data_IF_716974379181
#
_entry.id   IF_716974379181
#
_cell.length_a   1.000
_cell.length_b   1.000
_cell.length_c   1.000
_cell.angle_alpha   90.00
_cell.angle_beta   90.00
_cell.angle_gamma   90.00
#
_symmetry.space_group_name_H-M   'P 1'
#
loop_
_entity.id
_entity.type
_entity.pdbx_description
1 polymer ?
#
# COMPACT_ATOMS: atom_id res chain seq x y z
N UNK A 1 14.28 15.87 10.63
CA UNK A 1 13.23 16.13 9.61
C UNK A 1 13.64 15.39 8.30
N UNK A 2 14.57 15.96 7.63
CA UNK A 2 15.69 14.84 6.82
C UNK A 2 15.93 13.55 6.77
N UNK A 3 16.59 13.34 8.05
CA UNK A 3 17.11 12.17 8.60
C UNK A 3 15.85 11.22 8.50
N UNK A 4 14.63 11.32 8.39
CA UNK A 4 13.72 10.72 8.71
C UNK A 4 13.00 10.54 7.08
N UNK A 5 13.16 11.20 6.11
CA UNK A 5 13.14 11.28 4.75
C UNK A 5 14.18 10.00 4.05
N UNK A 6 15.21 9.87 3.97
CA UNK A 6 15.98 8.98 3.67
C UNK A 6 15.69 7.93 4.32
N UNK A 7 14.65 7.66 5.71
CA UNK A 7 14.32 6.20 6.36
C UNK A 7 13.05 5.66 5.93
N UNK A 8 12.46 6.77 4.91
CA UNK A 8 11.33 6.29 4.05
C UNK A 8 11.41 6.48 2.79
N UNK A 9 11.87 6.59 1.91
CA UNK A 9 12.35 6.72 0.78
C UNK A 9 12.38 5.70 -0.41
N UNK A 10 12.16 5.75 -1.57
CA UNK A 10 12.41 4.73 -2.24
C UNK A 10 13.19 3.50 -2.53
N UNK A 11 14.32 3.86 -1.56
CA UNK A 11 15.95 2.73 -1.77
C UNK A 11 15.69 2.38 -0.19
N UNK A 12 14.78 2.23 0.08
CA UNK A 12 14.39 1.44 1.69
C UNK A 12 13.75 0.00 1.91
N UNK A 13 14.51 -0.87 1.17
CA UNK A 13 14.27 -2.66 0.63
C UNK A 13 14.75 -3.13 1.97
N UNK A 14 15.61 -2.58 2.89
CA UNK A 14 15.81 -3.29 4.43
C UNK A 14 14.84 -2.61 5.49
N UNK A 15 13.55 -1.70 4.99
CA UNK A 15 12.67 -1.82 5.64
C UNK A 15 11.66 -2.95 5.61
N UNK A 16 11.53 -3.31 4.48
CA UNK A 16 10.61 -4.56 3.48
C UNK A 16 11.16 -5.85 4.42
N UNK A 17 12.28 -6.29 4.08
CA UNK A 17 13.46 -7.16 5.27
C UNK A 17 12.99 -7.12 6.43
N UNK A 18 13.11 -5.79 7.22
CA UNK A 18 12.12 -6.17 8.54
C UNK A 18 11.26 -6.32 8.59
N UNK A 19 10.26 -6.04 8.35
CA UNK A 19 8.46 -6.32 8.10
C UNK A 19 8.43 -7.90 7.63
N UNK A 20 9.43 -8.65 6.40
CA UNK A 20 8.96 -9.65 6.26
C UNK A 20 9.71 -10.40 7.48
N UNK A 21 10.57 -10.16 8.20
CA UNK A 21 10.97 -11.04 9.41
C UNK A 21 10.23 -10.60 10.70
N UNK A 22 9.88 -9.46 11.08
CA UNK A 22 9.28 -9.15 12.45
C UNK A 22 8.02 -8.99 12.38
N UNK A 23 7.49 -8.93 11.18
CA UNK A 23 5.60 -8.57 11.59
C UNK A 23 4.98 -10.81 11.65
N UNK A 24 5.54 -11.19 10.88
CA UNK A 24 5.25 -12.63 11.17
C UNK A 24 5.73 -12.99 12.70
N UNK A 25 6.43 -12.80 13.20
CA UNK A 25 6.97 -12.90 14.34
C UNK A 25 6.19 -12.74 15.43
N UNK A 26 5.81 -11.21 15.15
CA UNK A 26 4.81 -10.45 16.27
C UNK A 26 3.21 -11.00 15.99
N UNK A 27 2.70 -11.49 14.90
CA UNK A 27 1.40 -11.81 14.77
C UNK A 27 0.71 -12.43 15.96
N UNK A 28 1.19 -13.52 16.26
CA UNK A 28 0.52 -14.87 17.45
C UNK A 28 0.26 -13.23 18.53
N UNK A 29 1.38 -13.02 18.73
CA UNK A 29 0.99 -11.64 20.06
C UNK A 29 0.10 -10.50 19.60
N UNK A 30 0.12 -10.34 18.61
CA UNK A 30 -0.88 -9.01 18.53
C UNK A 30 -2.60 -9.61 18.19
N UNK A 31 -2.35 -10.88 17.64
CA UNK A 31 -3.53 -11.40 17.58
C UNK A 31 -4.08 -12.37 18.73
N UNK A 32 -3.92 -12.32 19.49
CA UNK A 32 -4.41 -12.48 21.56
C UNK A 32 -4.93 -10.99 21.88
N UNK A 33 -4.35 -9.59 21.17
CA UNK A 33 -5.41 -8.75 21.84
C UNK A 33 -6.35 -8.08 20.59
N UNK A 34 -6.51 -8.83 19.83
CA UNK A 34 -7.48 -8.49 18.86
C UNK A 34 -7.26 -7.42 17.73
N UNK A 35 -5.71 -7.27 17.78
CA UNK A 35 -5.09 -7.03 16.20
C UNK A 35 -4.13 -7.61 15.46
N UNK A 36 -3.24 -7.07 14.39
CA UNK A 36 -2.66 -8.25 13.80
C UNK A 36 -1.62 -7.33 12.52
N UNK A 37 -0.31 -8.26 12.54
CA UNK A 37 0.97 -7.53 11.58
C UNK A 37 0.71 -8.19 10.21
N UNK A 38 -0.07 -8.94 9.90
CA UNK A 38 -0.10 -9.91 9.06
C UNK A 38 -1.63 -9.95 8.46
N UNK A 39 -2.09 -9.95 7.09
CA UNK A 39 -2.96 -9.70 6.27
C UNK A 39 -3.18 -10.47 5.12
N UNK A 40 -4.18 -10.65 4.25
CA UNK A 40 -4.26 -10.81 2.89
C UNK A 40 -5.13 -10.09 2.11
N UNK A 41 -4.40 -9.38 1.31
CA UNK A 41 -4.95 -8.85 -0.09
C UNK A 41 -5.86 -9.62 -0.77
N UNK A 42 -7.02 -9.43 -1.38
CA UNK A 42 -8.07 -9.83 -2.27
C UNK A 42 -7.53 -9.54 -3.40
N UNK A 43 -7.88 -10.38 -4.77
CA UNK A 43 -7.79 -10.00 -6.36
C UNK A 43 -8.42 -9.12 -7.06
N UNK A 44 -9.57 -8.47 -5.75
CA UNK A 44 -10.71 -7.74 -6.36
C UNK A 44 -10.00 -6.16 -5.60
N UNK A 45 -8.72 -6.17 -5.19
CA UNK A 45 -8.19 -4.68 -5.00
C UNK A 45 -7.23 -5.03 -5.98
N UNK A 46 -6.92 -5.73 -7.20
CA UNK A 46 -6.04 -5.19 -8.48
C UNK A 46 -6.42 -3.96 -8.94
N UNK A 47 -5.44 -2.93 -9.74
CA UNK A 47 -5.61 -1.85 -9.93
C UNK A 47 -4.62 -1.99 -11.16
N UNK A 48 -3.25 -2.49 -11.27
CA UNK A 48 -2.83 -2.60 -12.56
C UNK A 48 -1.34 -3.31 -12.45
N UNK A 49 -0.58 -3.95 -13.31
CA UNK A 49 0.70 -3.93 -13.51
C UNK A 49 1.28 -3.10 -14.18
N UNK A 50 2.87 -2.96 -13.93
CA UNK A 50 3.81 -2.37 -14.49
C UNK A 50 4.55 -2.65 -14.98
N UNK A 51 5.46 -2.49 -16.16
CA UNK A 51 6.96 -2.87 -16.84
C UNK A 51 7.90 -2.29 -15.90
N UNK A 52 7.22 -0.79 -15.52
CA UNK A 52 8.87 -0.44 -14.63
C UNK A 52 9.63 -1.07 -13.50
N UNK A 53 10.62 -0.78 -13.01
CA UNK A 53 11.44 -1.34 -12.04
C UNK A 53 10.79 -0.62 -10.40
N UNK A 54 10.77 -1.32 -9.75
CA UNK A 54 9.92 -0.90 -8.01
C UNK A 54 10.28 0.86 -7.66
N UNK A 55 11.81 0.71 -7.73
CA UNK A 55 12.58 1.96 -7.40
C UNK A 55 11.73 3.42 -8.26
N UNK A 56 11.47 3.30 -9.24
CA UNK A 56 10.49 3.71 -10.56
C UNK A 56 9.12 4.08 -10.04
N UNK A 57 8.70 3.10 -9.19
CA UNK A 57 7.06 3.04 -9.25
C UNK A 57 6.71 3.81 -7.49
N UNK A 58 8.10 3.81 -7.15
CA UNK A 58 8.29 3.99 -5.35
C UNK A 58 8.19 5.42 -5.66
N UNK A 59 9.16 5.83 -6.27
CA UNK A 59 9.42 7.53 -6.24
C UNK A 59 8.42 8.24 -6.62
N UNK A 60 8.02 7.68 -7.94
CA UNK A 60 6.18 8.40 -8.51
C UNK A 60 5.20 8.58 -7.57
N UNK A 61 4.98 7.50 -6.85
CA UNK A 61 4.21 7.30 -6.07
C UNK A 61 4.53 8.66 -4.70
N UNK A 62 5.66 8.39 -4.05
CA UNK A 62 6.10 9.60 -2.95
C UNK A 62 6.24 10.77 -3.71
N UNK A 63 6.36 11.24 -5.17
CA UNK A 63 6.22 12.66 -6.04
C UNK A 63 5.10 13.37 -6.21
N UNK A 64 3.77 12.44 -6.26
CA UNK A 64 2.63 12.50 -6.00
C UNK A 64 1.63 12.59 -4.67
N UNK A 65 2.34 12.32 -3.41
CA UNK A 65 2.09 12.64 -2.28
C UNK A 65 1.99 11.38 -1.59
N UNK A 66 2.24 10.27 -1.61
CA UNK A 66 2.36 9.05 -1.30
C UNK A 66 3.19 8.76 -0.22
N UNK A 67 2.83 8.49 1.62
CA UNK A 67 3.35 8.15 1.86
C UNK A 67 3.90 6.80 2.18
N UNK A 68 4.92 6.19 2.04
CA UNK A 68 6.01 5.15 2.95
C UNK A 68 4.80 4.40 4.26
N UNK A 69 4.63 3.58 4.03
CA UNK A 69 3.39 3.16 5.34
C UNK A 69 4.21 1.69 5.89
N UNK A 70 5.44 1.90 6.67
CA UNK A 70 5.94 0.70 7.36
C UNK A 70 5.20 0.06 8.60
N UNK A 71 4.19 0.68 8.97
CA UNK A 71 3.54 0.51 9.88
C UNK A 71 2.16 -0.40 9.34
N UNK A 72 2.36 -0.36 8.28
CA UNK A 72 0.94 -1.16 7.67
C UNK A 72 1.40 -2.77 7.56
N UNK A 73 0.50 -3.46 8.02
CA UNK A 73 0.20 -4.90 8.18
C UNK A 73 1.17 -5.57 6.81
N UNK A 74 2.63 -6.92 6.83
CA UNK A 74 2.55 -7.06 6.15
C UNK A 74 1.62 -8.12 5.20
N UNK A 75 1.63 -7.65 3.66
CA UNK A 75 0.41 -8.17 2.97
C UNK A 75 0.54 -9.44 2.34
N UNK A 76 -0.14 -10.71 2.20
CA UNK A 76 0.01 -11.70 1.52
C UNK A 76 -1.25 -11.84 0.25
N UNK A 77 -1.03 -12.27 -1.04
CA UNK A 77 -1.93 -12.50 -1.86
C UNK A 77 -2.41 -13.92 -1.90
N UNK A 78 -3.72 -14.69 -2.55
CA UNK A 78 -3.72 -15.89 -2.39
C UNK A 78 -2.88 -16.89 -2.79
N UNK A 79 -2.17 -16.57 -4.14
CA UNK A 79 -1.16 -17.10 -4.34
C UNK A 79 -0.25 -17.15 -3.85
N UNK A 80 0.21 -16.68 -2.59
CA UNK A 80 1.33 -16.51 -1.63
C UNK A 80 2.27 -15.69 -1.49
N UNK A 81 2.25 -14.37 -2.77
CA UNK A 81 2.81 -13.74 -3.18
C UNK A 81 2.53 -12.86 -1.80
N UNK A 82 3.81 -11.93 -1.53
CA UNK A 82 4.36 -10.90 -0.09
C UNK A 82 4.66 -9.66 -0.52
N UNK A 83 3.93 -8.88 -0.37
CA UNK A 83 3.75 -7.52 -0.44
C UNK A 83 5.12 -7.03 -0.31
N UNK A 84 5.93 -6.44 -1.46
CA UNK A 84 7.11 -5.11 -1.09
C UNK A 84 6.73 -3.79 -0.86
N UNK A 85 5.78 -3.43 -0.72
CA UNK A 85 5.89 -2.06 -0.12
C UNK A 85 4.45 -1.87 0.11
N UNK A 86 4.18 -0.36 0.62
CA UNK A 86 2.67 0.15 1.25
C UNK A 86 2.51 1.29 1.48
N UNK A 87 1.90 2.01 0.28
CA UNK A 87 1.95 3.83 0.94
C UNK A 87 0.31 3.98 0.84
N UNK A 88 0.45 4.98 1.30
CA UNK A 88 -0.81 5.55 1.94
C UNK A 88 -1.00 7.43 0.98
N UNK A 89 -2.58 7.67 0.67
CA UNK A 89 -2.75 8.76 0.15
C UNK A 89 -3.73 9.28 1.62
N UNK A 90 -3.50 10.38 2.31
CA UNK A 90 -4.67 11.09 3.16
C UNK A 90 -4.93 12.09 2.89
N UNK A 91 -6.76 12.45 3.29
CA UNK A 91 -7.21 13.73 2.76
C UNK A 91 -5.90 14.78 2.15
N UNK A 92 -4.88 14.95 3.13
CA UNK A 92 -4.37 15.90 3.34
C UNK A 92 -2.90 15.63 2.11
N UNK A 93 -2.81 14.47 1.40
CA UNK A 93 -1.77 14.02 0.84
C UNK A 93 -2.40 14.05 -0.61
N UNK A 94 -3.49 13.49 -0.35
CA UNK A 94 -4.36 12.86 -1.91
C UNK A 94 -4.30 14.12 -2.93
N UNK A 95 -3.54 13.97 -4.07
CA UNK A 95 -3.29 15.14 -5.22
C UNK A 95 -5.02 15.14 -6.04
N UNK A 96 -5.89 13.83 -6.22
CA UNK A 96 -7.08 13.50 -7.07
C UNK A 96 -8.47 14.82 -6.17
N UNK A 97 -7.77 14.98 -4.53
CA UNK A 97 -8.72 15.45 -3.78
C UNK A 97 -10.07 14.69 -3.64
N UNK A 98 -10.35 13.43 -3.72
CA UNK A 98 -10.89 12.31 -3.61
C UNK A 98 -11.34 11.62 -2.32
N UNK A 99 -10.05 11.67 -1.83
CA UNK A 99 -10.15 11.02 -0.65
C UNK A 99 -10.59 11.95 1.05
N UNK A 100 -11.54 11.50 1.25
CA UNK A 100 -12.37 12.03 2.27
C UNK A 100 -11.52 12.25 3.40
N UNK A 101 -11.91 13.22 4.72
CA UNK A 101 -11.33 13.58 5.81
C UNK A 101 -11.64 11.99 6.61
N UNK A 102 -10.20 11.91 7.46
CA UNK A 102 -10.03 10.80 8.35
C UNK A 102 -10.45 9.42 7.31
N UNK A 103 -9.98 9.55 6.46
CA UNK A 103 -9.86 8.28 5.42
C UNK A 103 -8.43 8.12 4.79
N UNK A 104 -7.94 7.10 3.91
CA UNK A 104 -7.13 7.08 3.68
C UNK A 104 -7.71 6.02 2.25
N UNK A 105 -6.75 5.78 0.81
CA UNK A 105 -6.07 5.44 -0.13
C UNK A 105 -5.20 4.47 0.22
N UNK A 106 -4.99 3.09 0.45
CA UNK A 106 -4.10 2.31 0.71
C UNK A 106 -3.81 1.76 -0.77
N UNK A 107 -2.20 1.79 -0.94
CA UNK A 107 -1.51 1.29 -2.02
C UNK A 107 -0.64 -0.23 -2.09
N UNK A 108 -0.86 -1.27 -2.04
CA UNK A 108 0.16 -2.13 -1.79
C UNK A 108 0.91 -2.55 -2.69
N UNK A 109 2.18 -3.04 -3.33
CA UNK A 109 2.94 -3.81 -4.06
C UNK A 109 3.63 -5.13 -4.17
N UNK A 110 3.17 -6.00 -5.18
CA UNK A 110 3.74 -7.11 -5.42
C UNK A 110 4.41 -7.35 -6.48
N UNK A 111 5.47 -7.98 -6.38
CA UNK A 111 5.64 -8.90 -7.94
C UNK A 111 4.84 -9.40 -8.65
N UNK A 112 5.02 -9.90 -9.88
CA UNK A 112 4.48 -9.83 -10.73
C UNK A 112 3.81 -11.47 -10.82
N UNK A 113 2.71 -12.01 -11.13
CA UNK A 113 2.67 -13.46 -11.38
C UNK A 113 3.29 -14.51 -12.76
N UNK A 114 3.71 -13.33 -13.67
CA UNK A 114 4.14 -13.74 -14.82
C UNK A 114 5.62 -14.16 -14.62
N UNK A 115 6.03 -13.92 -13.79
CA UNK A 115 8.09 -14.19 -13.86
C UNK A 115 8.53 -12.99 -14.47
N UNK A 116 7.64 -12.13 -15.22
CA UNK A 116 8.49 -10.93 -15.95
C UNK A 116 8.55 -9.88 -15.22
N UNK A 117 10.13 -8.57 -15.39
CA UNK A 117 10.07 -7.59 -14.61
C UNK A 117 8.78 -6.79 -14.37
N UNK A 118 8.43 -6.17 -12.95
CA UNK A 118 8.08 -4.98 -13.03
C UNK A 118 6.75 -5.05 -11.36
N UNK A 119 6.20 -4.73 -11.33
CA UNK A 119 4.83 -4.76 -10.17
C UNK A 119 3.47 -5.33 -10.41
N UNK A 120 2.95 -5.65 -9.69
CA UNK A 120 1.60 -5.31 -9.35
C UNK A 120 1.37 -4.45 -8.71
N UNK A 121 0.19 -3.38 -8.49
CA UNK A 121 -0.81 -2.89 -7.75
C UNK A 121 -2.10 -3.06 -7.53
N UNK A 122 -2.06 -3.22 -6.25
CA UNK A 122 -3.27 -3.34 -5.18
C UNK A 122 -3.46 -2.26 -4.62
N UNK A 123 -5.28 -2.31 -4.37
CA UNK A 123 -5.78 -0.55 -3.73
C UNK A 123 -6.58 -1.34 -2.73
N UNK A 124 -7.20 -0.16 -1.88
CA UNK A 124 -8.07 -0.43 -1.04
C UNK A 124 -8.25 0.54 -0.44
N UNK A 125 -9.73 1.58 -0.04
CA UNK A 125 -10.13 2.44 0.67
C UNK A 125 -10.39 2.40 2.33
N UNK A 126 -9.97 3.03 3.13
CA UNK A 126 -10.59 2.36 4.41
C UNK A 126 -9.82 3.82 4.96
N UNK A 127 -10.44 3.66 6.56
CA UNK A 127 -9.98 4.55 7.67
C UNK A 127 -8.92 4.94 7.70
N UNK A 128 -8.08 6.12 7.89
CA UNK A 128 -7.10 6.40 8.35
C UNK A 128 -6.82 6.20 9.95
N UNK A 129 -5.35 5.34 9.66
CA UNK A 129 -5.23 4.91 11.41
C UNK A 129 -4.91 5.72 12.18
N UNK A 130 -4.04 7.05 11.49
CA UNK A 130 -4.36 8.25 12.73
C UNK A 130 -5.94 8.82 13.09
N UNK A 131 -6.23 9.12 12.26
CA UNK A 131 -7.53 9.50 12.49
C UNK A 131 -8.62 8.32 13.50
N UNK A 132 -8.75 6.97 13.37
CA UNK A 132 -9.54 5.82 13.87
C UNK A 132 -9.13 5.03 13.45
N UNK A 133 -8.19 4.73 13.94
CA UNK A 133 -7.38 3.18 15.10
C UNK A 133 -7.98 2.19 14.69
N UNK A 134 -9.19 2.73 16.06
CA UNK A 134 -10.33 1.40 15.78
C UNK A 134 -10.97 0.61 14.61
N UNK A 135 -11.47 2.08 13.79
CA UNK A 135 -12.38 1.87 12.37
C UNK A 135 -11.28 1.11 11.46
N UNK A 136 -10.22 1.56 11.25
CA UNK A 136 -8.98 0.57 10.61
C UNK A 136 -8.61 -0.60 11.15
N UNK A 137 -8.47 -0.87 12.29
CA UNK A 137 -8.11 -2.37 12.96
C UNK A 137 -9.67 -3.79 12.34
N UNK A 138 -10.99 -2.84 12.37
CA UNK A 138 -12.14 -3.32 12.81
C UNK A 138 -12.39 -3.57 10.97
N UNK A 139 -12.09 -2.46 10.20
CA UNK A 139 -12.66 -2.37 8.47
C UNK A 139 -13.44 -2.28 8.74
N UNK A 140 -13.99 -0.86 9.51
CA UNK A 140 -15.82 -0.34 9.55
C UNK A 140 -16.21 -0.04 8.38
N UNK A 141 -14.82 1.05 7.53
CA UNK A 141 -15.03 1.50 6.17
C UNK A 141 -14.44 0.78 5.12
N UNK A 142 -13.88 0.04 5.02
CA UNK A 142 -12.81 -0.86 4.36
C UNK A 142 -13.74 -0.83 2.70
N UNK A 143 -13.34 -0.78 1.63
CA UNK A 143 -13.88 -0.64 0.45
C UNK A 143 -12.45 -1.05 -0.81
N UNK A 144 -12.27 -2.21 -1.33
CA UNK A 144 -11.63 -2.73 -2.38
C UNK A 144 -12.07 -1.73 -3.39
N UNK A 145 -13.40 -1.64 -4.06
CA UNK A 145 -13.89 -1.57 -5.39
C UNK A 145 -13.45 0.37 -5.43
N UNK A 146 -13.77 1.10 -3.94
CA UNK A 146 -13.68 2.55 -4.31
C UNK A 146 -11.67 2.69 -4.05
N UNK A 147 -11.07 1.49 -3.67
CA UNK A 147 -9.60 2.15 -3.60
C UNK A 147 -9.47 1.80 -4.82
N UNK A 148 -9.81 0.56 -5.72
CA UNK A 148 -9.12 0.54 -6.93
C UNK A 148 -9.89 1.81 -7.80
N UNK A 149 -10.70 2.47 -8.12
CA UNK A 149 -11.27 3.26 -8.57
C UNK A 149 -10.59 4.61 -8.04
N UNK A 150 -10.11 5.06 -6.83
CA UNK A 150 -9.04 5.88 -6.82
C UNK A 150 -7.77 5.77 -6.60
N UNK A 151 -7.37 4.62 -6.82
CA UNK A 151 -5.90 3.93 -7.10
C UNK A 151 -6.12 4.38 -8.99
N UNK A 152 -6.63 3.88 -9.65
CA UNK A 152 -6.84 4.10 -11.09
C UNK A 152 -6.84 5.64 -11.74
N UNK A 153 -8.07 6.52 -11.13
CA UNK A 153 -7.30 8.07 -10.70
C UNK A 153 -6.66 8.19 -10.96
N UNK A 154 -5.70 8.26 -9.66
CA UNK A 154 -4.51 8.61 -9.29
C UNK A 154 -3.16 8.00 -10.66
N UNK A 155 -3.27 7.12 -10.77
CA UNK A 155 -2.53 6.50 -11.40
C UNK A 155 -2.98 7.22 -13.00
N UNK A 156 -3.79 7.26 -13.73
CA UNK A 156 -4.01 7.52 -15.04
C UNK A 156 -4.09 9.10 -15.36
N UNK A 157 -4.22 9.92 -13.86
CA UNK A 157 -4.58 11.38 -14.07
C UNK A 157 -3.32 12.02 -13.69
N UNK A 158 -2.70 11.56 -12.40
CA UNK A 158 -1.84 12.47 -11.41
C UNK A 158 -0.32 11.76 -11.91
N UNK A 159 0.23 10.36 -12.21
CA UNK A 159 1.42 10.06 -12.20
C UNK A 159 1.88 9.75 -13.53
N UNK A 160 3.41 9.92 -14.22
CA UNK A 160 3.61 9.16 -15.36
C UNK A 160 3.64 7.34 -15.78
N UNK A 161 3.69 6.94 -14.51
CA UNK A 161 2.98 5.43 -14.77
C UNK A 161 2.27 4.74 -15.69
N UNK A 162 2.72 3.73 -16.58
CA UNK A 162 2.02 3.38 -17.66
C UNK A 162 1.12 1.70 -16.81
N UNK A 163 0.11 2.07 -16.75
CA UNK A 163 -0.66 1.03 -15.88
C UNK A 163 -0.92 0.15 -16.81
N UNK A 164 -0.74 -1.00 -17.07
CA UNK A 164 -1.69 -1.81 -17.82
C UNK A 164 -2.35 -3.11 -16.99
N UNK A 165 -3.89 -3.08 -17.57
CA UNK A 165 -4.90 -4.01 -17.21
C UNK A 165 -5.03 -5.55 -17.49
N UNK A 166 -5.41 -6.73 -17.00
CA UNK A 166 -5.40 -8.05 -17.07
C UNK A 166 -6.37 -8.11 -18.27
#
# INVERSE_FOLDING_TARGET
MEALKHLLDSDDDWIETVRRVLYPWLHPYLSLLGGYSVGHVGFDQYVYHFDEDEEAIEDELVAVGGERNPIACLKSLPDGRVSEGSWRFTHATDPTGLVEPGMQLHLTLFERDDDEPGRELYAHYEDDWMASPSGHLSGARFSPSKGVQLATELIDNHTFLVGIRK
#
